data_IF_014465814145
#
_entry.id   IF_014465814145
#
_cell.length_a   1.000
_cell.length_b   1.000
_cell.length_c   1.000
_cell.angle_alpha   90.00
_cell.angle_beta   90.00
_cell.angle_gamma   90.00
#
_symmetry.space_group_name_H-M   'P 1'
#
loop_
_entity.id
_entity.type
_entity.pdbx_description
1 polymer ?
#
# COMPACT_ATOMS: atom_id res chain seq x y z
N UNK A 1 -5.15 25.93 57.31
CA UNK A 1 -5.06 24.57 56.40
C UNK A 1 -5.11 23.80 55.32
N UNK A 2 -6.49 24.30 54.60
CA UNK A 2 -7.18 24.48 53.75
C UNK A 2 -6.36 24.74 51.90
N UNK A 3 -5.73 25.87 52.75
CA UNK A 3 -4.32 25.88 51.46
C UNK A 3 -3.43 25.40 50.49
N UNK A 4 -3.16 24.22 51.31
CA UNK A 4 -1.97 23.05 51.31
C UNK A 4 -3.05 22.06 50.36
N UNK A 5 -4.14 21.87 50.61
CA UNK A 5 -4.78 20.88 50.09
C UNK A 5 -5.21 20.96 48.72
N UNK A 6 -5.69 22.22 48.48
CA UNK A 6 -5.94 22.71 47.35
C UNK A 6 -4.68 22.62 46.07
N UNK A 7 -3.70 23.19 46.26
CA UNK A 7 -2.34 22.92 45.74
C UNK A 7 -1.24 21.59 45.53
N UNK A 8 -2.29 20.63 46.04
CA UNK A 8 -1.74 19.31 45.95
C UNK A 8 -2.93 18.35 44.77
N UNK A 9 -3.97 18.50 44.92
CA UNK A 9 -5.33 18.27 44.35
C UNK A 9 -4.81 19.03 42.41
N UNK A 10 -4.42 20.12 42.41
CA UNK A 10 -4.53 20.47 41.14
C UNK A 10 -3.45 20.34 40.40
N UNK A 11 -2.19 19.78 41.19
CA UNK A 11 -0.85 19.02 40.88
C UNK A 11 -1.12 17.65 40.67
N UNK A 12 -1.92 17.29 41.12
CA UNK A 12 -2.47 15.56 40.73
C UNK A 12 -2.84 15.12 39.67
N UNK A 13 -4.20 16.45 39.06
CA UNK A 13 -5.07 16.66 38.23
C UNK A 13 -3.60 17.36 36.74
N UNK A 14 -2.93 17.86 36.59
CA UNK A 14 -1.98 18.44 35.88
C UNK A 14 -1.55 16.88 35.28
N UNK A 15 -0.63 16.29 36.19
CA UNK A 15 -0.09 14.98 36.07
C UNK A 15 -0.82 14.23 35.43
N UNK A 16 -1.93 13.95 35.86
CA UNK A 16 -3.03 12.91 35.26
C UNK A 16 -3.15 13.08 33.64
N UNK A 17 -3.98 14.49 33.29
CA UNK A 17 -3.62 14.89 32.04
C UNK A 17 -2.25 14.68 31.44
N UNK A 18 -1.02 14.75 31.55
CA UNK A 18 -0.23 14.52 30.87
C UNK A 18 0.17 13.07 30.56
N UNK A 19 0.01 11.92 31.36
CA UNK A 19 0.08 10.56 31.62
C UNK A 19 -0.47 10.47 29.94
N UNK A 20 -2.03 11.09 30.54
CA UNK A 20 -3.23 10.52 29.60
C UNK A 20 -2.70 11.17 28.13
N UNK A 21 -2.60 12.28 27.70
CA UNK A 21 -1.53 12.80 26.79
C UNK A 21 -0.48 12.02 25.94
N UNK A 22 0.65 11.53 26.48
CA UNK A 22 2.07 10.59 26.43
C UNK A 22 1.11 8.92 25.73
N UNK A 23 0.04 8.81 26.62
CA UNK A 23 -0.45 7.72 26.05
C UNK A 23 -1.12 7.46 25.20
N UNK A 24 -1.77 8.96 24.74
CA UNK A 24 -2.62 8.82 23.53
C UNK A 24 -1.08 9.01 22.57
N UNK A 25 -0.83 9.72 22.41
CA UNK A 25 0.80 10.06 21.39
C UNK A 25 1.37 8.59 21.29
N UNK A 26 1.55 7.36 22.28
CA UNK A 26 2.29 6.31 22.13
C UNK A 26 0.74 5.47 21.43
N UNK A 27 -0.15 5.09 21.40
CA UNK A 27 -1.26 4.53 20.75
C UNK A 27 -1.52 5.05 19.42
N UNK A 28 -1.53 6.29 19.22
CA UNK A 28 -1.57 6.83 17.41
C UNK A 28 0.01 6.30 16.68
N UNK A 29 1.06 6.02 17.20
CA UNK A 29 2.40 5.77 16.89
C UNK A 29 2.35 4.42 16.31
N UNK A 30 1.41 3.65 17.30
CA UNK A 30 1.02 2.02 17.11
C UNK A 30 0.07 1.99 16.13
N UNK A 31 -0.48 2.49 16.07
CA UNK A 31 -1.67 2.45 15.39
C UNK A 31 -1.24 2.85 13.73
N UNK A 32 -0.29 3.80 13.29
CA UNK A 32 0.24 3.87 12.24
C UNK A 32 0.85 3.17 11.71
N UNK A 33 1.86 2.22 12.98
CA UNK A 33 2.79 1.37 12.65
C UNK A 33 1.93 -0.20 11.98
N UNK A 34 0.90 -0.19 12.51
CA UNK A 34 0.06 -1.33 12.18
C UNK A 34 -0.15 -1.40 10.98
N UNK A 35 -1.09 -0.33 10.94
CA UNK A 35 -1.33 0.01 9.18
C UNK A 35 -0.26 -0.50 7.88
N UNK A 36 0.90 0.05 8.36
CA UNK A 36 2.15 -0.16 7.18
C UNK A 36 2.37 -1.14 7.09
N UNK A 37 2.81 -2.29 8.18
CA UNK A 37 3.00 -3.57 9.02
C UNK A 37 2.56 -4.71 7.86
N UNK A 38 0.55 -4.54 7.25
CA UNK A 38 0.33 -5.33 7.52
C UNK A 38 0.27 -5.17 5.37
N UNK A 39 0.35 -4.17 4.75
CA UNK A 39 0.99 -4.15 3.52
C UNK A 39 1.67 -4.66 2.87
N UNK A 40 3.00 -4.83 3.24
CA UNK A 40 4.60 -5.05 3.20
C UNK A 40 4.19 -6.79 2.56
N UNK A 41 3.69 -7.88 3.47
CA UNK A 41 4.03 -8.47 4.04
C UNK A 41 3.03 -9.39 2.19
N UNK A 42 1.67 -8.90 2.05
CA UNK A 42 0.41 -9.32 1.29
C UNK A 42 1.35 -9.56 -0.34
N UNK A 43 1.97 -8.40 -0.55
CA UNK A 43 2.48 -8.30 -1.73
C UNK A 43 3.88 -9.34 -2.24
N UNK A 44 4.57 -9.67 -0.85
CA UNK A 44 5.34 -10.57 -1.45
C UNK A 44 5.11 -11.83 -1.45
N UNK A 45 3.98 -12.22 -0.98
CA UNK A 45 3.25 -13.99 -0.80
C UNK A 45 2.83 -13.86 -2.06
N UNK A 46 2.29 -12.77 -2.68
CA UNK A 46 1.68 -13.30 -4.31
C UNK A 46 1.97 -13.02 -5.17
N UNK A 47 3.41 -12.31 -4.90
CA UNK A 47 4.74 -12.20 -6.27
C UNK A 47 5.10 -13.84 -6.27
N UNK A 48 5.40 -14.53 -5.43
CA UNK A 48 6.13 -15.94 -5.84
C UNK A 48 5.31 -17.26 -6.36
N UNK A 49 3.71 -16.91 -6.28
CA UNK A 49 3.16 -18.08 -6.99
C UNK A 49 2.74 -17.42 -7.93
N UNK A 50 3.46 -16.33 -8.92
CA UNK A 50 3.57 -15.86 -10.31
C UNK A 50 3.95 -16.60 -10.84
N UNK A 51 3.72 -17.13 -11.82
CA UNK A 51 4.22 -17.87 -13.54
C UNK A 51 5.19 -16.95 -14.02
N UNK A 52 6.50 -17.67 -14.43
CA UNK A 52 8.09 -16.84 -14.75
C UNK A 52 7.87 -15.87 -15.47
N UNK A 53 6.88 -16.12 -16.66
CA UNK A 53 6.26 -14.71 -17.26
C UNK A 53 5.48 -13.81 -16.46
N UNK A 54 5.20 -13.77 -15.69
CA UNK A 54 4.84 -12.58 -15.02
C UNK A 54 5.93 -11.75 -13.99
N UNK A 55 6.53 -12.96 -13.37
CA UNK A 55 8.10 -12.35 -12.72
C UNK A 55 8.89 -11.67 -13.86
N UNK A 56 9.44 -11.75 -15.06
CA UNK A 56 9.97 -11.53 -15.80
C UNK A 56 9.25 -10.26 -15.88
N UNK A 57 8.19 -9.35 -15.92
CA UNK A 57 7.77 -8.17 -16.09
C UNK A 57 8.17 -7.74 -14.78
N UNK A 58 7.42 -8.01 -13.35
CA UNK A 58 7.90 -7.53 -12.07
C UNK A 58 9.09 -6.99 -12.24
N UNK A 59 10.03 -7.74 -12.67
CA UNK A 59 11.66 -7.53 -13.38
C UNK A 59 11.96 -6.18 -14.05
N UNK A 60 11.11 -5.63 -14.70
CA UNK A 60 11.28 -4.55 -15.18
C UNK A 60 11.03 -3.64 -15.07
N UNK A 61 9.91 -3.36 -13.96
CA UNK A 61 9.22 -2.32 -13.15
C UNK A 61 10.66 -1.81 -12.56
N UNK A 62 10.40 -0.16 -12.69
CA UNK A 62 11.16 0.52 -12.27
C UNK A 62 11.32 0.57 -11.04
N UNK A 63 12.31 0.24 -9.67
CA UNK A 63 12.54 0.17 -8.42
C UNK A 63 12.65 1.59 -7.70
N UNK A 64 13.56 3.03 -7.97
CA UNK A 64 14.22 3.77 -7.86
C UNK A 64 12.97 4.90 -7.74
N UNK A 65 11.90 4.47 -8.67
CA UNK A 65 10.70 5.32 -8.53
C UNK A 65 9.24 5.03 -7.82
N UNK A 66 9.41 4.86 -6.52
CA UNK A 66 8.04 4.29 -6.06
C UNK A 66 6.84 4.41 -6.67
N UNK A 67 5.96 5.74 -7.29
CA UNK A 67 4.97 5.73 -7.34
C UNK A 67 4.67 4.56 -8.89
N UNK A 68 6.07 4.76 -9.56
CA UNK A 68 5.78 4.16 -11.39
C UNK A 68 5.52 2.77 -10.87
N UNK A 69 6.85 1.99 -9.59
CA UNK A 69 6.73 0.80 -9.48
C UNK A 69 5.85 0.19 -8.59
N UNK A 70 4.30 1.09 -8.24
CA UNK A 70 3.48 0.35 -7.47
C UNK A 70 2.61 0.18 -8.90
N UNK A 71 2.27 1.42 -9.67
CA UNK A 71 1.41 1.50 -10.96
C UNK A 71 1.78 0.02 -11.74
N UNK A 72 3.16 -0.03 -11.94
CA UNK A 72 3.86 -1.37 -12.95
C UNK A 72 3.49 -2.69 -12.47
N UNK A 73 3.94 -2.99 -10.45
CA UNK A 73 3.62 -3.73 -9.87
C UNK A 73 1.38 -4.25 -10.03
N UNK A 74 0.71 -3.31 -9.88
CA UNK A 74 -0.99 -3.35 -9.93
C UNK A 74 -0.92 -3.82 -11.39
N UNK A 75 -0.61 -3.35 -12.31
CA UNK A 75 -1.03 -3.61 -13.64
C UNK A 75 -0.22 -5.00 -14.06
N UNK A 76 0.94 -6.04 -13.55
CA UNK A 76 1.44 -6.71 -13.72
C UNK A 76 -0.11 -7.85 -12.82
N UNK A 77 0.13 -7.40 -11.41
CA UNK A 77 -0.76 -8.14 -10.78
C UNK A 77 -2.23 -8.74 -11.47
N UNK A 78 -2.60 -7.07 -11.59
CA UNK A 78 -4.42 -7.54 -12.85
C UNK A 78 -3.91 -8.93 -13.70
N UNK A 79 -3.09 -8.04 -14.60
CA UNK A 79 -2.62 -9.24 -15.51
C UNK A 79 -2.48 -10.11 -15.34
N UNK A 80 -1.64 -10.97 -13.95
CA UNK A 80 -1.55 -12.53 -13.80
C UNK A 80 -3.14 -12.81 -13.53
N UNK A 81 -3.79 -12.38 -12.37
CA UNK A 81 -5.08 -12.68 -12.12
C UNK A 81 -6.22 -13.23 -13.42
N UNK A 82 -6.04 -12.15 -14.20
CA UNK A 82 -7.20 -12.63 -15.27
C UNK A 82 -6.31 -13.25 -16.84
N UNK A 83 -5.03 -13.81 -16.63
CA UNK A 83 -4.15 -14.24 -17.67
C UNK A 83 -3.74 -13.75 -18.70
N UNK A 84 -3.97 -11.94 -18.62
CA UNK A 84 -3.59 -11.33 -19.69
C UNK A 84 -2.10 -11.05 -20.30
N UNK A 85 -2.23 -11.09 -21.46
CA UNK A 85 -0.40 -11.14 -22.20
C UNK A 85 -0.50 -9.64 -22.38
N UNK A 86 0.60 -9.29 -22.30
CA UNK A 86 1.10 -7.62 -22.17
C UNK A 86 0.58 -7.50 -24.08
N UNK A 87 0.49 -6.35 -24.22
CA UNK A 87 0.15 -6.16 -25.60
C UNK A 87 1.44 -5.89 -26.32
N UNK A 88 1.33 -6.51 -27.49
CA UNK A 88 2.79 -6.20 -28.53
C UNK A 88 2.11 -4.63 -29.38
N UNK A 89 2.35 -4.70 -30.67
CA UNK A 89 2.28 -3.65 -31.69
C UNK A 89 0.51 -3.27 -31.43
N UNK A 90 -0.61 -4.30 -31.29
CA UNK A 90 -1.79 -3.92 -30.80
C UNK A 90 -2.56 -4.90 -30.14
N UNK A 91 -4.02 -5.49 -30.27
CA UNK A 91 -4.36 -6.29 -30.44
C UNK A 91 -5.65 -6.94 -31.18
N UNK A 92 -5.49 -8.22 -31.15
CA UNK A 92 -6.20 -8.33 -32.06
C UNK A 92 -7.62 -8.53 -32.38
N UNK A 93 -8.25 -8.30 -33.34
CA UNK A 93 -9.45 -8.10 -34.09
C UNK A 93 -10.57 -8.88 -32.62
N UNK A 94 -11.68 -7.78 -32.46
CA UNK A 94 -12.19 -8.34 -31.15
C UNK A 94 -11.61 -8.34 -29.86
N UNK A 95 -10.75 -7.96 -29.34
CA UNK A 95 -9.76 -7.12 -28.51
C UNK A 95 -9.55 -5.52 -28.32
N UNK A 96 -9.94 -4.97 -26.93
CA UNK A 96 -9.51 -3.60 -26.57
C UNK A 96 -8.05 -3.88 -26.35
N UNK A 97 -7.38 -2.47 -26.77
CA UNK A 97 -5.72 -1.94 -25.37
C UNK A 97 -6.41 -1.73 -24.16
N UNK A 98 -6.05 -2.28 -23.26
CA UNK A 98 -6.17 -1.82 -21.39
C UNK A 98 -5.09 -1.22 -20.91
N UNK A 99 -5.20 -0.40 -20.22
CA UNK A 99 -3.96 0.48 -19.27
C UNK A 99 -4.60 0.60 -18.07
N UNK A 100 -4.00 0.68 -16.67
CA UNK A 100 -4.29 1.45 -16.00
C UNK A 100 -3.65 3.34 -16.08
N UNK A 101 -4.78 4.02 -15.47
CA UNK A 101 -4.47 5.59 -15.69
C UNK A 101 -3.13 6.23 -15.01
N UNK A 102 -1.98 5.45 -14.97
CA UNK A 102 -1.18 5.50 -13.89
C UNK A 102 0.18 5.12 -14.90
N UNK A 103 1.39 6.41 -14.55
CA UNK A 103 2.49 6.01 -15.10
C UNK A 103 3.52 4.65 -14.41
N UNK A 104 3.76 4.24 -15.77
CA UNK A 104 4.88 2.74 -15.32
C UNK A 104 3.46 1.29 -15.79
N UNK A 105 2.29 1.71 -15.87
CA UNK A 105 1.47 0.62 -15.94
C UNK A 105 1.61 -0.54 -17.16
N UNK A 106 1.51 -1.36 -17.35
CA UNK A 106 1.94 -2.53 -18.81
C UNK A 106 0.52 -2.18 -19.24
N UNK A 107 0.35 -2.69 -20.60
CA UNK A 107 -0.85 -2.50 -21.42
C UNK A 107 -0.91 -3.69 -21.58
N UNK A 108 -2.55 -4.31 -22.05
CA UNK A 108 -2.95 -5.77 -22.24
C UNK A 108 -3.92 -5.53 -23.15
N UNK A 109 -4.16 -6.92 -23.92
CA UNK A 109 -5.60 -6.99 -24.51
C UNK A 109 -6.68 -7.56 -23.41
N UNK A 110 -8.18 -6.62 -23.87
CA UNK A 110 -9.02 -7.81 -23.79
C UNK A 110 -10.11 -7.89 -24.48
N UNK A 111 -10.90 -8.75 -24.28
CA UNK A 111 -11.89 -8.84 -25.14
C UNK A 111 -13.05 -7.69 -25.26
N UNK A 112 -13.50 -7.27 -26.38
CA UNK A 112 -14.51 -6.26 -26.34
C UNK A 112 -16.24 -6.64 -26.10
N UNK A 113 -16.22 -6.44 -24.81
CA UNK A 113 -18.01 -6.71 -24.02
C UNK A 113 -19.10 -6.01 -25.23
#
# INVERSE_FOLDING_TARGET
>A
MSDLSDKIKDRKFQINVLVYAVIFIVVIIFLNWLIKSGQADRSKNQVENFNDYYKSLLAKCDKENEKIYDCCLDSVKYMAAANFELAGIGCKPGFKLNTFNCIGSYKWCEMIR
#
